data_IF_885715499344
#
_entry.id   IF_885715499344
#
_cell.length_a   1.000
_cell.length_b   1.000
_cell.length_c   1.000
_cell.angle_alpha   90.00
_cell.angle_beta   90.00
_cell.angle_gamma   90.00
#
_symmetry.space_group_name_H-M   'P 1'
#
loop_
_entity.id
_entity.type
_entity.pdbx_description
1 polymer ?
#
# COMPACT_ATOMS: atom_id res chain seq x y z
N UNK A 1 5.13 15.02 -40.43
CA UNK A 1 4.59 14.24 -39.72
C UNK A 1 3.67 13.83 -38.39
N UNK A 2 3.05 13.05 -38.44
CA UNK A 2 1.35 13.18 -37.40
C UNK A 2 2.08 12.70 -36.30
N UNK A 3 2.31 13.48 -35.37
CA UNK A 3 2.41 12.97 -33.92
C UNK A 3 0.48 12.39 -33.53
N UNK A 4 0.92 11.01 -33.94
CA UNK A 4 -0.12 10.19 -33.19
C UNK A 4 -0.44 10.33 -31.94
N UNK A 5 -1.81 10.57 -31.27
CA UNK A 5 -1.85 10.51 -29.75
C UNK A 5 -1.14 9.14 -29.92
N UNK A 6 -0.73 9.49 -27.94
CA UNK A 6 -0.20 8.27 -27.05
C UNK A 6 -1.40 7.40 -27.14
N UNK A 7 -0.82 5.89 -27.36
CA UNK A 7 -1.61 4.61 -27.09
C UNK A 7 -1.68 4.48 -25.62
N UNK A 8 -2.88 4.70 -24.88
CA UNK A 8 -2.86 4.45 -23.82
C UNK A 8 -2.37 3.17 -23.43
N UNK A 9 -2.57 2.16 -24.03
CA UNK A 9 -2.30 0.25 -23.99
C UNK A 9 -0.89 0.48 -23.23
N UNK A 10 0.09 0.84 -24.76
CA UNK A 10 1.52 1.21 -24.43
C UNK A 10 1.72 1.54 -23.04
N UNK A 11 1.16 2.38 -22.57
CA UNK A 11 1.55 2.77 -21.21
C UNK A 11 1.54 1.67 -20.11
N UNK A 12 -0.29 1.78 -20.18
CA UNK A 12 -1.23 0.74 -19.52
C UNK A 12 -0.71 -0.66 -18.62
N UNK A 13 -0.26 -1.20 -20.24
CA UNK A 13 -0.14 -2.73 -20.13
C UNK A 13 1.00 -2.97 -19.12
N UNK A 14 3.18 -1.88 -19.56
CA UNK A 14 3.55 -2.35 -19.09
C UNK A 14 4.00 -2.10 -17.89
N UNK A 15 2.95 -0.97 -17.21
CA UNK A 15 2.97 -0.69 -16.10
C UNK A 15 2.21 -1.59 -15.00
N UNK A 16 1.15 -2.18 -15.66
CA UNK A 16 0.30 -2.93 -14.60
C UNK A 16 1.37 -4.46 -14.67
N UNK A 17 1.63 -4.60 -15.27
CA UNK A 17 2.33 -5.74 -15.06
C UNK A 17 3.80 -5.89 -14.33
N UNK A 18 4.82 -4.93 -14.86
CA UNK A 18 5.64 -4.51 -14.06
C UNK A 18 5.39 -3.97 -11.98
N UNK A 19 3.96 -3.19 -11.62
CA UNK A 19 3.45 -3.61 -10.96
C UNK A 19 2.83 -4.51 -9.94
N UNK A 20 2.35 -6.11 -11.10
CA UNK A 20 1.74 -6.81 -10.26
C UNK A 20 3.08 -8.16 -10.08
N UNK A 21 4.30 -8.23 -10.82
CA UNK A 21 5.20 -8.66 -11.17
C UNK A 21 6.30 -8.29 -9.48
N UNK A 22 6.47 -7.34 -9.10
CA UNK A 22 7.04 -6.87 -8.26
C UNK A 22 6.43 -6.83 -6.75
N UNK A 23 4.86 -6.94 -6.84
CA UNK A 23 4.12 -7.28 -5.69
C UNK A 23 4.26 -8.92 -5.51
N UNK A 24 4.13 -9.72 -6.37
CA UNK A 24 4.02 -10.60 -6.47
C UNK A 24 5.77 -11.19 -5.91
N UNK A 25 6.74 -10.90 -6.20
CA UNK A 25 7.88 -11.24 -5.21
C UNK A 25 8.31 -10.61 -4.23
N UNK A 26 7.46 -8.86 -3.75
CA UNK A 26 7.79 -9.28 -2.20
C UNK A 26 6.64 -10.17 -1.87
N UNK A 27 5.37 -10.60 -1.93
CA UNK A 27 4.75 -11.28 -1.19
C UNK A 27 5.22 -12.75 -0.84
N UNK A 28 6.24 -13.22 -2.35
CA UNK A 28 6.79 -14.59 -2.12
C UNK A 28 8.01 -14.42 -0.94
N UNK A 29 8.82 -13.27 -0.86
CA UNK A 29 9.87 -12.85 0.05
C UNK A 29 9.26 -13.04 1.22
N UNK A 30 8.53 -11.94 1.57
CA UNK A 30 7.67 -12.14 2.79
C UNK A 30 7.45 -13.64 3.63
N UNK A 31 6.65 -14.28 2.64
CA UNK A 31 6.47 -15.48 3.23
C UNK A 31 7.57 -16.58 3.41
N UNK A 32 8.61 -16.54 2.32
CA UNK A 32 9.82 -17.01 2.72
C UNK A 32 10.35 -16.73 3.84
N UNK A 33 10.32 -15.33 4.17
CA UNK A 33 10.94 -15.32 5.56
C UNK A 33 9.73 -15.30 6.79
N UNK A 34 8.88 -15.84 7.08
CA UNK A 34 7.76 -16.29 7.94
C UNK A 34 7.16 -15.19 8.37
N UNK A 35 6.71 -14.15 7.54
CA UNK A 35 6.29 -12.80 7.94
C UNK A 35 4.92 -12.88 7.62
N UNK A 36 3.66 -12.25 7.82
CA UNK A 36 2.40 -11.88 7.11
C UNK A 36 2.79 -11.31 5.51
N UNK A 37 1.53 -11.72 4.75
CA UNK A 37 1.16 -10.89 3.65
C UNK A 37 0.72 -9.44 3.58
N UNK A 38 1.61 -9.27 2.36
CA UNK A 38 1.21 -7.50 1.78
C UNK A 38 -0.33 -6.82 2.69
N UNK A 39 -0.77 -7.56 2.45
CA UNK A 39 -2.11 -7.23 3.09
C UNK A 39 -2.19 -6.68 4.14
N UNK A 40 -1.53 -6.89 5.12
CA UNK A 40 -1.14 -6.95 6.54
C UNK A 40 -0.25 -5.55 6.82
N UNK A 41 0.81 -5.51 5.82
CA UNK A 41 1.66 -5.26 6.21
C UNK A 41 1.39 -2.90 5.28
N UNK A 42 0.09 -2.81 4.19
CA UNK A 42 -0.57 -1.79 4.22
C UNK A 42 -1.38 -1.09 5.09
N UNK A 43 -2.19 -2.59 5.95
CA UNK A 43 -3.00 -1.86 6.95
C UNK A 43 -2.43 -1.54 7.97
N UNK A 44 -1.33 -2.29 8.60
CA UNK A 44 -0.47 -1.58 9.61
C UNK A 44 0.31 -0.50 9.82
N UNK A 45 0.87 -0.13 8.17
CA UNK A 45 1.51 1.24 7.84
C UNK A 45 0.34 2.27 7.92
N UNK A 46 -1.08 2.03 7.74
CA UNK A 46 -1.66 3.07 7.65
C UNK A 46 -2.22 3.06 9.28
N UNK A 47 -1.92 2.29 10.06
CA UNK A 47 -2.58 2.69 11.51
C UNK A 47 -0.96 3.11 12.33
N UNK A 48 0.27 3.05 11.63
CA UNK A 48 1.12 3.66 12.17
C UNK A 48 1.25 5.17 11.61
N UNK A 49 1.11 5.75 10.58
CA UNK A 49 1.12 6.81 10.12
C UNK A 49 -0.29 7.59 10.73
N UNK A 50 -1.33 6.93 11.18
CA UNK A 50 -2.28 7.60 12.31
C UNK A 50 -2.08 7.83 13.96
N UNK A 51 -1.02 6.71 14.03
CA UNK A 51 -0.52 7.27 15.62
C UNK A 51 -1.32 7.00 16.31
N UNK A 52 -1.36 7.36 18.05
CA UNK A 52 -2.62 7.27 18.74
C UNK A 52 -3.62 7.93 18.14
N UNK A 53 -3.75 8.41 17.02
CA UNK A 53 -5.33 8.31 17.00
C UNK A 53 -5.85 7.32 16.17
N UNK A 54 -5.44 6.36 16.19
CA UNK A 54 -5.81 5.47 15.31
C UNK A 54 -6.74 5.72 14.31
N UNK A 55 -7.37 5.22 13.22
CA UNK A 55 -8.12 4.96 12.27
C UNK A 55 -9.87 4.16 12.03
N UNK A 56 -10.69 4.68 11.61
CA UNK A 56 -11.73 4.04 11.86
C UNK A 56 -12.12 3.11 10.50
N UNK A 57 -12.50 1.80 10.57
CA UNK A 57 -12.50 1.16 9.54
C UNK A 57 -12.64 1.43 8.02
N UNK A 58 -13.88 3.06 8.12
CA UNK A 58 -14.09 3.54 6.67
C UNK A 58 -12.99 4.52 6.41
N UNK A 59 -12.22 4.38 7.12
CA UNK A 59 -10.81 6.07 6.90
C UNK A 59 -9.88 5.09 6.34
N UNK A 60 -9.65 3.84 7.06
CA UNK A 60 -8.73 2.47 6.47
C UNK A 60 -9.24 2.20 5.06
N UNK A 61 -10.47 1.93 4.62
CA UNK A 61 -10.70 1.50 3.34
C UNK A 61 -10.64 2.96 1.75
N UNK A 62 -10.43 3.83 2.70
CA UNK A 62 -9.78 4.95 1.21
C UNK A 62 -8.33 5.63 1.23
N UNK A 63 -7.46 4.92 2.70
CA UNK A 63 -6.79 5.04 2.56
C UNK A 63 -5.70 4.00 2.02
N UNK A 64 -5.92 2.85 2.06
CA UNK A 64 -5.47 1.45 1.07
C UNK A 64 -5.40 1.67 -0.16
N UNK A 65 -3.78 1.29 -0.38
CA UNK A 65 -3.37 1.32 -1.83
C UNK A 65 -3.84 0.61 -2.50
N UNK A 66 -4.62 -0.50 -2.07
CA UNK A 66 -5.59 -1.50 -2.85
C UNK A 66 -6.79 -1.56 -2.35
N UNK A 67 -7.87 -1.87 -3.17
CA UNK A 67 -9.39 -1.55 -2.79
C UNK A 67 -9.73 -3.36 -2.16
N UNK A 68 -9.78 -3.23 -0.77
CA UNK A 68 -10.03 -4.18 -0.35
C UNK A 68 -11.20 -4.80 -0.19
N UNK A 69 -12.39 -6.26 -0.23
CA UNK A 69 -13.39 -6.33 -0.19
C UNK A 69 -12.71 -6.87 1.02
N UNK A 70 -13.07 -6.18 2.22
CA UNK A 70 -13.23 -7.31 3.52
C UNK A 70 -11.74 -6.65 4.69
N UNK A 71 -11.45 -5.40 4.65
CA UNK A 71 -11.45 -4.49 5.53
C UNK A 71 -11.28 -5.11 6.95
N UNK A 72 -12.78 -5.19 7.49
CA UNK A 72 -13.35 -5.59 8.38
C UNK A 72 -12.41 -7.40 8.65
N UNK A 73 -12.41 -8.06 7.78
CA UNK A 73 -11.97 -9.59 7.86
C UNK A 73 -10.47 -9.18 8.34
N UNK A 74 -9.88 -8.57 7.61
CA UNK A 74 -8.44 -8.32 7.76
C UNK A 74 -7.95 -7.44 8.79
N UNK A 75 -8.80 -6.54 9.53
CA UNK A 75 -8.48 -6.02 10.74
C UNK A 75 -9.04 -6.82 11.95
N UNK A 76 -9.96 -7.73 11.56
CA UNK A 76 -10.27 -8.59 12.61
C UNK A 76 -8.55 -10.25 12.95
N UNK A 77 -8.71 -10.47 11.71
CA UNK A 77 -7.32 -11.27 11.80
C UNK A 77 -6.10 -10.63 12.25
N UNK A 78 -5.83 -9.30 11.96
CA UNK A 78 -4.74 -8.88 12.62
C UNK A 78 -4.90 -8.46 14.31
N UNK A 79 -6.50 -8.34 14.80
CA UNK A 79 -7.03 -8.27 16.22
C UNK A 79 -6.45 -9.37 16.80
N UNK A 80 -6.97 -10.25 16.21
CA UNK A 80 -6.48 -12.00 16.82
C UNK A 80 -5.45 -12.24 16.83
N UNK A 81 -3.99 -11.88 15.84
CA UNK A 81 -3.07 -11.78 15.97
C UNK A 81 -2.38 -10.92 16.75
N UNK A 82 -3.25 -10.35 17.72
CA UNK A 82 -2.39 -9.53 18.31
C UNK A 82 -1.32 -7.96 17.76
N UNK A 83 -1.77 -7.59 16.76
CA UNK A 83 -0.76 -6.47 15.93
C UNK A 83 -1.67 -5.37 15.79
N UNK A 84 -3.15 -5.05 16.47
CA UNK A 84 -4.01 -3.91 16.34
C UNK A 84 -5.23 -4.30 17.42
N UNK A 85 -5.71 -3.64 18.37
CA UNK A 85 -6.33 -3.03 19.31
C UNK A 85 -7.80 -2.44 18.68
N UNK A 86 -8.94 -2.51 19.33
CA UNK A 86 -9.74 -2.20 19.14
C UNK A 86 -10.45 -1.36 20.21
N UNK A 87 -10.73 0.36 20.18
CA UNK A 87 -11.47 0.95 21.11
C UNK A 87 -12.05 1.45 20.62
N UNK A 88 -13.39 1.89 21.56
CA UNK A 88 -14.76 2.20 21.70
C UNK A 88 -14.70 3.89 21.81
N UNK A 89 -14.87 4.46 20.57
CA UNK A 89 -15.17 6.13 20.71
C UNK A 89 -15.99 6.62 21.62
N UNK A 90 -15.22 7.35 22.79
CA UNK A 90 -16.37 7.54 24.05
C UNK A 90 -16.97 9.29 23.63
N UNK A 91 -17.81 9.19 22.69
CA UNK A 91 -17.98 10.50 22.02
C UNK A 91 -18.99 10.24 21.02
N UNK A 92 -19.10 9.55 20.42
CA UNK A 92 -20.32 9.23 19.29
C UNK A 92 -21.24 8.04 19.72
N UNK A 93 -20.62 6.57 20.43
CA UNK A 93 -21.28 5.27 20.65
C UNK A 93 -21.20 4.80 19.47
N UNK A 94 -21.44 5.16 18.38
CA UNK A 94 -21.12 4.07 16.82
C UNK A 94 -19.90 3.80 16.29
N UNK A 95 -18.54 4.19 16.37
CA UNK A 95 -18.03 3.97 16.21
C UNK A 95 -16.17 3.13 16.97
N UNK A 96 -16.13 2.37 16.00
CA UNK A 96 -14.95 1.96 17.22
C UNK A 96 -13.47 2.39 15.94
N UNK A 97 -12.44 2.84 16.83
CA UNK A 97 -11.16 3.29 16.52
C UNK A 97 -10.21 1.68 16.12
N UNK A 98 -9.13 1.76 15.37
CA UNK A 98 -8.20 0.41 15.24
C UNK A 98 -7.45 0.94 15.42
N UNK A 99 -6.35 1.07 16.79
CA UNK A 99 -4.83 1.64 16.80
C UNK A 99 -3.65 0.24 16.69
N UNK A 100 -2.80 0.77 16.11
CA UNK A 100 -1.49 -0.01 15.93
C UNK A 100 -1.34 -0.53 17.59
N UNK A 101 -0.33 -2.13 18.00
CA UNK A 101 0.21 -2.45 19.22
C UNK A 101 1.73 -2.53 18.48
N UNK A 102 2.55 -1.93 19.92
CA UNK A 102 3.97 -2.45 19.68
C UNK A 102 3.93 -3.59 19.27
N UNK A 103 3.45 -4.79 19.15
CA UNK A 103 3.96 -5.71 18.40
C UNK A 103 3.54 -5.78 16.79
N UNK A 104 2.28 -5.07 16.56
CA UNK A 104 2.02 -4.88 15.17
C UNK A 104 2.83 -3.76 14.20
N UNK A 105 3.82 -2.91 15.54
CA UNK A 105 4.49 -1.87 14.73
C UNK A 105 5.82 -2.57 14.29
N UNK A 106 6.58 -3.64 15.63
CA UNK A 106 7.22 -4.30 14.65
C UNK A 106 7.28 -5.34 14.45
N UNK A 107 6.42 -6.15 13.79
CA UNK A 107 5.72 -6.92 12.72
C UNK A 107 6.21 -6.28 11.31
N UNK A 108 5.47 -4.77 11.49
CA UNK A 108 5.58 -4.18 10.27
C UNK A 108 6.92 -3.42 9.88
N UNK A 109 7.90 -3.24 10.99
CA UNK A 109 9.25 -3.23 10.40
C UNK A 109 9.96 -3.97 10.10
N UNK A 110 9.55 -5.37 10.86
CA UNK A 110 10.16 -6.96 9.55
C UNK A 110 10.08 -7.11 8.47
N UNK A 111 8.80 -6.23 8.61
CA UNK A 111 7.96 -6.44 6.67
C UNK A 111 8.42 -5.48 6.05
N UNK A 112 8.91 -4.12 6.71
CA UNK A 112 9.40 -3.12 5.79
C UNK A 112 10.86 -3.60 5.28
N UNK A 113 11.55 -3.96 6.39
CA UNK A 113 12.97 -4.61 5.92
C UNK A 113 13.20 -5.59 4.71
N UNK A 114 12.20 -6.69 4.57
CA UNK A 114 11.95 -7.20 3.35
C UNK A 114 11.80 -6.83 2.17
N UNK A 115 10.65 -6.14 2.98
CA UNK A 115 9.80 -5.39 1.23
C UNK A 115 11.02 -4.70 0.37
N UNK A 116 11.76 -3.55 0.88
CA UNK A 116 11.90 -2.49 0.60
C UNK A 116 13.22 -2.88 -0.01
N UNK A 117 14.30 -4.28 0.59
CA UNK A 117 15.27 -4.75 -0.25
C UNK A 117 14.61 -5.32 -1.47
N UNK A 118 13.31 -6.13 -1.36
CA UNK A 118 12.79 -7.08 -2.47
C UNK A 118 12.84 -5.78 -3.69
N UNK A 119 11.88 -5.08 -3.40
CA UNK A 119 11.69 -4.00 -4.20
C UNK A 119 12.92 -2.92 -4.68
N UNK A 120 14.07 -2.44 -3.89
CA UNK A 120 15.51 -2.36 -4.38
C UNK A 120 16.12 -2.97 -5.08
N UNK A 121 15.92 -4.50 -4.88
CA UNK A 121 17.02 -5.62 -6.29
C UNK A 121 15.90 -5.83 -7.33
N UNK A 122 14.59 -5.23 -7.32
CA UNK A 122 13.54 -5.29 -7.94
C UNK A 122 13.41 -4.54 -9.29
N UNK A 123 14.09 -3.43 -9.31
CA UNK A 123 14.08 -1.89 -9.79
C UNK A 123 15.18 -1.10 -9.66
N UNK A 124 16.44 -1.26 -8.77
CA UNK A 124 17.66 -0.71 -9.27
C UNK A 124 18.51 -1.18 -10.36
N UNK A 125 18.60 -2.60 -10.48
CA UNK A 125 19.59 -3.16 -11.65
C UNK A 125 18.82 -2.71 -12.87
N UNK A 126 17.92 -1.95 -13.02
CA UNK A 126 16.83 -1.61 -14.64
C UNK A 126 17.16 -0.45 -15.25
N UNK A 127 17.19 0.72 -13.55
CA UNK A 127 17.36 1.99 -13.94
C UNK A 127 18.50 2.55 -13.38
N UNK A 128 19.36 3.50 -14.22
CA UNK A 128 20.15 4.98 -14.31
C UNK A 128 19.14 6.06 -13.51
N UNK A 129 19.99 6.33 -12.53
CA UNK A 129 19.47 7.53 -11.70
C UNK A 129 18.53 8.78 -12.25
N UNK A 130 18.91 9.44 -13.73
CA UNK A 130 18.07 9.88 -14.62
C UNK A 130 17.07 9.15 -15.01
N UNK A 131 17.06 7.99 -15.15
CA UNK A 131 16.07 7.25 -15.78
C UNK A 131 14.92 6.78 -14.61
N UNK A 132 15.09 6.43 -13.40
CA UNK A 132 14.32 6.48 -12.73
C UNK A 132 13.52 7.87 -12.10
N UNK A 133 14.59 8.84 -12.25
CA UNK A 133 13.80 10.21 -11.91
C UNK A 133 12.29 10.37 -13.11
N UNK A 134 13.52 9.93 -14.18
CA UNK A 134 12.67 10.44 -15.64
C UNK A 134 11.13 9.90 -15.00
N UNK A 135 11.22 8.69 -14.92
CA UNK A 135 10.20 7.92 -14.84
C UNK A 135 9.07 8.22 -13.68
N UNK A 136 10.06 8.43 -12.56
CA UNK A 136 9.00 8.83 -11.25
C UNK A 136 7.80 10.23 -11.68
N UNK A 137 8.72 11.14 -12.61
CA UNK A 137 7.69 12.47 -13.33
C UNK A 137 7.14 12.02 -13.89
N UNK A 138 7.00 11.23 -14.83
CA UNK A 138 6.06 10.68 -15.90
C UNK A 138 4.63 9.79 -15.35
N UNK A 139 4.86 8.83 -14.61
CA UNK A 139 4.04 8.19 -13.45
C UNK A 139 3.50 9.61 -11.95
N UNK A 140 4.09 10.13 -11.88
CA UNK A 140 3.42 11.56 -11.66
C UNK A 140 2.23 12.29 -12.04
N UNK A 141 2.54 12.34 -13.33
CA UNK A 141 1.56 12.97 -13.92
C UNK A 141 0.29 12.00 -14.27
N UNK A 142 0.45 10.77 -14.04
CA UNK A 142 -1.05 10.18 -13.97
C UNK A 142 -1.93 9.69 -12.25
N UNK A 143 -1.44 10.31 -11.54
CA UNK A 143 -1.50 10.58 -9.86
C UNK A 143 -2.48 11.46 -9.35
N UNK A 144 -2.04 12.59 -10.87
CA UNK A 144 -2.86 13.64 -10.00
C UNK A 144 -4.11 13.51 -10.30
N UNK A 145 -5.60 14.08 -9.71
CA UNK A 145 -6.92 14.34 -9.93
C UNK A 145 -7.08 15.00 -11.86
N UNK A 146 -7.39 14.24 -12.72
CA UNK A 146 -7.97 15.14 -13.87
C UNK A 146 -8.83 16.28 -12.85
N UNK A 147 -8.63 17.98 -13.36
CA UNK A 147 -9.88 19.03 -12.82
C UNK A 147 -11.03 18.54 -12.87
N UNK A 148 -11.54 17.89 -12.16
CA UNK A 148 -13.42 17.68 -13.01
C UNK A 148 -14.50 18.86 -14.11
N UNK A 149 -13.61 19.91 -15.16
CA UNK A 149 -14.45 20.80 -15.61
C UNK A 149 -13.93 19.96 -17.46
N UNK A 150 -14.70 18.76 -17.56
CA UNK A 150 -15.19 18.38 -18.35
C UNK A 150 -15.62 17.07 -18.66
N UNK A 151 -17.08 17.24 -18.05
CA UNK A 151 -17.98 16.32 -18.16
C UNK A 151 -19.37 17.11 -18.83
#
# INVERSE_FOLDING_TARGET
>A
MTTSAPDPFAVWLPLARAHKTILTAVETALKQAGLPGLDWYDLLWELECAGDAGLRPYELQEKLLLPQYGVSRLAERLAKAGYLTRQDCSGDGRGQVLLITAEGAETRAQMWAVYSDTMQQAVTPHFSPGEARRLSELLGKLLRPVPADKI
#
